data_IF_328437777362
#
_entry.id   IF_328437777362
#
_cell.length_a   1.000
_cell.length_b   1.000
_cell.length_c   1.000
_cell.angle_alpha   90.00
_cell.angle_beta   90.00
_cell.angle_gamma   90.00
#
_symmetry.space_group_name_H-M   'P 1'
#
loop_
_entity.id
_entity.type
_entity.pdbx_description
1 polymer ?
#
# COMPACT_ATOMS: atom_id res chain seq x y z
N UNK A 1 -2.24 25.65 22.20
CA UNK A 1 -2.05 25.77 20.86
C UNK A 1 -0.53 24.44 20.34
N UNK A 2 -0.83 23.91 20.33
CA UNK A 2 0.44 22.60 20.27
C UNK A 2 1.07 22.92 18.39
N UNK A 3 2.43 23.19 19.17
CA UNK A 3 3.04 23.40 17.81
C UNK A 3 3.61 22.48 17.06
N UNK A 4 2.80 21.45 16.36
CA UNK A 4 3.13 20.41 15.21
C UNK A 4 3.66 20.96 14.32
N UNK A 5 4.90 19.60 14.15
CA UNK A 5 4.90 19.66 12.79
C UNK A 5 4.12 19.59 11.26
N UNK A 6 3.68 20.69 10.45
CA UNK A 6 3.03 20.28 9.54
C UNK A 6 3.52 19.49 8.68
N UNK A 7 3.18 18.33 8.54
CA UNK A 7 3.39 17.72 7.13
C UNK A 7 2.20 17.89 5.74
N UNK A 8 2.32 19.14 5.20
CA UNK A 8 2.04 19.61 4.32
C UNK A 8 1.85 18.75 3.08
N UNK A 9 0.59 19.03 1.92
CA UNK A 9 0.62 18.38 1.03
C UNK A 9 1.37 19.55 0.00
N UNK A 10 2.44 20.79 0.28
CA UNK A 10 2.98 21.52 -0.31
C UNK A 10 4.35 20.15 -0.07
N UNK A 11 4.75 20.07 0.26
CA UNK A 11 5.98 18.86 0.55
C UNK A 11 5.95 17.30 -0.20
N UNK A 12 4.53 17.53 -1.08
CA UNK A 12 5.12 16.65 -1.93
C UNK A 12 5.40 17.11 -3.51
N UNK A 13 6.63 16.95 -3.97
CA UNK A 13 7.66 17.66 -4.56
C UNK A 13 6.90 17.32 -5.68
N UNK A 14 5.60 18.25 -7.03
CA UNK A 14 5.37 17.59 -8.48
C UNK A 14 6.52 16.98 -9.21
N UNK A 15 7.69 17.49 -9.26
CA UNK A 15 8.90 16.66 -10.07
C UNK A 15 9.09 15.38 -9.76
N UNK A 16 8.69 14.70 -8.72
CA UNK A 16 8.88 13.77 -8.47
C UNK A 16 7.95 12.72 -8.90
N UNK A 17 6.35 13.31 -8.49
CA UNK A 17 5.14 12.68 -8.94
C UNK A 17 5.27 11.84 -9.78
N UNK A 18 4.72 10.58 -10.11
CA UNK A 18 5.20 9.47 -11.50
C UNK A 18 6.14 8.68 -11.67
N UNK A 19 7.55 8.92 -10.89
CA UNK A 19 8.55 8.31 -10.84
C UNK A 19 8.25 7.55 -9.89
N UNK A 20 9.18 6.28 -10.04
CA UNK A 20 9.56 5.15 -8.72
C UNK A 20 9.80 5.51 -7.67
N UNK A 21 9.35 5.57 -6.92
CA UNK A 21 10.05 5.74 -5.60
C UNK A 21 11.20 4.59 -5.05
N UNK A 22 11.43 3.44 -5.51
CA UNK A 22 12.30 2.57 -5.31
C UNK A 22 13.53 2.83 -6.43
N UNK A 23 13.27 4.22 -6.90
CA UNK A 23 14.40 4.88 -7.97
C UNK A 23 15.40 5.66 -7.54
N UNK A 24 14.03 6.62 -6.83
CA UNK A 24 14.32 8.06 -6.03
C UNK A 24 14.83 8.45 -5.18
N UNK A 25 14.31 7.22 -4.58
CA UNK A 25 14.74 7.11 -2.63
C UNK A 25 15.49 5.44 -2.50
N UNK A 26 16.63 5.15 -2.88
CA UNK A 26 17.75 4.58 -2.54
C UNK A 26 18.05 5.01 -1.50
N UNK A 27 18.53 3.95 -0.69
CA UNK A 27 19.28 4.37 0.46
C UNK A 27 20.69 5.35 0.48
N UNK A 28 21.44 4.56 -0.57
CA UNK A 28 22.69 5.70 -0.82
C UNK A 28 22.05 7.37 -1.11
N UNK A 29 20.95 7.57 -2.27
CA UNK A 29 20.66 9.32 -2.52
C UNK A 29 19.93 9.34 -1.01
N UNK A 30 19.51 8.87 -0.45
CA UNK A 30 18.57 9.58 0.65
C UNK A 30 19.79 9.67 1.87
N UNK A 31 20.71 8.71 1.98
CA UNK A 31 22.05 9.14 2.77
C UNK A 31 22.92 10.04 2.25
N UNK A 32 23.17 10.75 1.09
CA UNK A 32 23.67 12.23 0.35
C UNK A 32 22.47 12.93 0.76
N UNK A 33 21.60 12.80 0.19
CA UNK A 33 20.75 13.72 0.61
C UNK A 33 21.01 14.11 2.41
N UNK A 34 20.85 13.39 2.71
CA UNK A 34 21.26 13.87 4.37
C UNK A 34 22.54 14.52 4.71
N UNK A 35 23.39 14.02 4.29
CA UNK A 35 24.68 14.54 4.14
C UNK A 35 25.02 16.41 3.64
N UNK A 36 24.28 15.81 2.57
CA UNK A 36 24.34 17.27 1.49
C UNK A 36 23.81 18.60 2.76
N UNK A 37 22.12 18.28 3.19
CA UNK A 37 21.28 18.98 3.63
C UNK A 37 22.22 19.13 5.25
N UNK A 38 23.15 18.53 6.20
CA UNK A 38 23.46 18.77 7.06
C UNK A 38 24.36 19.27 6.94
N UNK A 39 24.93 19.58 6.23
CA UNK A 39 26.32 20.66 5.87
C UNK A 39 25.85 21.79 5.71
N UNK A 40 24.14 22.14 5.23
CA UNK A 40 24.16 23.41 5.00
C UNK A 40 23.50 23.97 6.56
N UNK A 41 23.11 23.15 7.39
CA UNK A 41 22.58 23.85 8.75
C UNK A 41 23.71 23.53 9.67
N UNK A 42 24.45 23.11 9.60
CA UNK A 42 25.99 22.71 10.76
C UNK A 42 25.80 24.16 11.29
N UNK A 43 26.25 25.35 10.01
CA UNK A 43 27.10 26.29 10.13
C UNK A 43 25.64 27.29 11.51
N UNK A 44 24.81 27.01 10.78
CA UNK A 44 23.55 27.94 11.76
C UNK A 44 23.09 27.13 12.65
N UNK A 45 22.97 26.16 13.03
CA UNK A 45 23.34 25.94 14.37
C UNK A 45 24.14 26.00 15.52
N UNK A 46 25.33 25.48 14.69
CA UNK A 46 26.31 26.28 15.89
C UNK A 46 26.34 27.41 16.54
N UNK A 47 25.75 28.56 15.04
CA UNK A 47 25.91 29.50 15.74
C UNK A 47 24.97 30.13 16.60
N UNK A 48 23.63 29.13 16.67
CA UNK A 48 23.08 28.85 17.80
C UNK A 48 22.65 28.89 19.13
N UNK A 49 23.44 27.15 19.03
CA UNK A 49 24.37 26.79 20.06
C UNK A 49 25.39 27.07 20.98
N UNK A 50 26.02 28.20 20.13
CA UNK A 50 27.55 28.71 21.00
C UNK A 50 26.94 29.73 22.02
N UNK A 51 25.98 29.99 22.28
CA UNK A 51 25.01 30.49 23.26
C UNK A 51 24.61 29.36 24.55
N UNK A 52 25.01 28.49 24.38
CA UNK A 52 24.18 26.46 25.17
C UNK A 52 25.95 26.16 25.48
N UNK A 53 26.17 26.50 26.69
CA UNK A 53 27.38 25.83 26.89
C UNK A 53 27.40 24.33 27.34
N UNK A 54 26.82 23.28 26.51
CA UNK A 54 26.45 21.97 25.92
C UNK A 54 27.35 21.03 24.95
N UNK A 55 28.11 20.33 26.06
CA UNK A 55 29.21 19.28 25.92
C UNK A 55 28.86 18.46 24.68
N UNK A 56 30.09 18.20 23.83
CA UNK A 56 30.32 17.69 22.91
C UNK A 56 29.66 16.32 22.17
N UNK A 57 28.11 16.04 21.94
CA UNK A 57 27.75 15.10 21.32
C UNK A 57 28.38 14.20 20.07
N UNK A 58 28.95 13.16 20.46
CA UNK A 58 29.77 12.71 19.68
C UNK A 58 28.77 12.44 18.28
N UNK A 59 29.02 12.91 17.27
CA UNK A 59 28.50 13.38 16.03
C UNK A 59 28.53 12.40 15.25
N UNK A 60 29.21 11.17 15.46
CA UNK A 60 29.47 9.78 14.46
C UNK A 60 28.05 9.25 14.96
N UNK A 61 27.57 9.50 16.38
CA UNK A 61 26.42 8.66 16.65
C UNK A 61 25.32 9.16 16.55
N UNK A 62 25.25 11.05 16.43
CA UNK A 62 23.99 11.06 15.77
C UNK A 62 24.01 10.67 14.80
N UNK A 63 24.97 11.18 13.37
CA UNK A 63 24.45 10.48 11.85
C UNK A 63 24.23 9.42 12.04
N UNK A 64 24.80 7.69 12.75
CA UNK A 64 24.15 6.55 12.36
C UNK A 64 22.98 6.95 12.70
N UNK A 65 22.53 7.51 14.34
CA UNK A 65 20.96 7.01 14.41
C UNK A 65 20.13 7.85 13.22
N UNK A 66 20.12 8.90 13.35
CA UNK A 66 19.57 9.25 11.76
C UNK A 66 19.58 9.14 9.98
N UNK A 67 20.70 8.55 10.12
CA UNK A 67 20.09 7.85 8.74
C UNK A 67 19.65 6.50 9.09
N UNK A 68 19.76 5.33 10.47
CA UNK A 68 18.60 4.43 10.72
C UNK A 68 17.15 4.69 10.84
N UNK A 69 17.00 6.18 11.24
CA UNK A 69 15.61 6.52 11.17
C UNK A 69 15.30 6.88 10.07
N UNK A 70 15.82 7.60 8.85
CA UNK A 70 15.37 7.63 7.15
C UNK A 70 15.60 6.53 6.80
N UNK A 71 16.03 5.15 6.90
CA UNK A 71 16.23 4.16 6.36
C UNK A 71 14.89 3.57 6.73
N UNK A 72 14.22 3.45 8.27
CA UNK A 72 13.17 3.01 8.45
C UNK A 72 11.92 3.78 7.90
N UNK A 73 12.31 5.30 7.48
CA UNK A 73 10.86 6.37 7.00
C UNK A 73 10.83 5.54 5.71
N UNK A 74 11.99 5.58 5.25
CA UNK A 74 11.72 4.96 3.96
C UNK A 74 11.14 3.84 3.68
N UNK A 75 11.86 2.95 4.36
CA UNK A 75 11.12 1.39 4.42
C UNK A 75 9.55 1.56 4.48
N UNK A 76 9.04 2.32 5.77
CA UNK A 76 7.27 2.55 5.94
C UNK A 76 6.82 3.44 4.91
N UNK A 77 7.38 4.52 3.93
CA UNK A 77 6.77 4.96 2.89
C UNK A 77 7.09 3.70 1.82
N UNK A 78 7.62 3.01 1.69
CA UNK A 78 8.27 1.91 0.26
C UNK A 78 6.92 0.83 0.76
N UNK A 79 6.59 0.94 1.93
CA UNK A 79 5.40 -0.11 1.96
C UNK A 79 5.81 -1.25 2.84
N UNK A 80 7.29 -1.49 2.47
CA UNK A 80 7.92 -2.80 2.91
C UNK A 80 8.03 -3.00 4.60
N UNK A 81 7.30 -2.11 5.41
CA UNK A 81 7.38 -2.36 6.85
C UNK A 81 5.81 -2.16 7.11
N UNK A 82 5.52 -2.98 7.73
CA UNK A 82 3.85 -2.78 8.22
C UNK A 82 3.61 -1.51 9.53
N UNK A 83 2.55 -0.81 8.95
CA UNK A 83 1.97 0.20 10.44
C UNK A 83 1.48 -0.82 11.37
N UNK A 84 2.30 -0.85 12.60
CA UNK A 84 1.47 -1.18 13.67
C UNK A 84 1.31 -0.37 14.87
N UNK A 85 0.26 -0.48 15.41
CA UNK A 85 -0.07 0.64 16.56
C UNK A 85 0.64 0.68 17.97
N UNK A 86 0.74 -0.09 18.37
CA UNK A 86 1.44 -0.62 19.89
C UNK A 86 3.19 -0.28 19.78
N UNK A 87 3.85 -0.03 18.90
CA UNK A 87 5.12 0.23 18.71
C UNK A 87 5.76 1.42 18.22
N UNK A 88 5.91 2.61 18.67
CA UNK A 88 6.16 3.68 18.14
C UNK A 88 7.54 3.83 17.51
N UNK A 89 7.20 4.62 16.39
CA UNK A 89 8.15 4.75 14.95
C UNK A 89 8.98 5.25 15.56
N UNK A 90 10.05 4.76 15.98
CA UNK A 90 11.37 5.85 16.50
C UNK A 90 12.27 6.62 15.22
N UNK A 91 11.32 7.31 14.68
CA UNK A 91 12.25 8.44 13.49
C UNK A 91 11.98 10.17 13.85
N UNK A 92 11.93 9.56 15.39
CA UNK A 92 11.40 11.16 15.47
C UNK A 92 12.56 12.54 15.04
N UNK A 93 14.13 12.40 15.16
CA UNK A 93 14.96 13.01 14.88
C UNK A 93 15.00 13.29 13.34
N UNK A 94 14.76 12.28 12.75
CA UNK A 94 14.77 12.64 11.17
C UNK A 94 13.25 13.38 11.05
N UNK A 95 12.31 13.25 11.71
CA UNK A 95 11.13 14.04 11.05
C UNK A 95 11.39 15.61 11.11
N UNK A 96 11.82 15.68 13.22
CA UNK A 96 12.55 17.10 13.38
C UNK A 96 13.44 17.77 12.26
N UNK A 97 14.54 17.22 12.07
CA UNK A 97 15.41 17.39 11.02
C UNK A 97 14.91 18.31 9.71
N UNK A 98 13.95 17.50 9.20
CA UNK A 98 13.66 17.62 7.52
C UNK A 98 12.54 19.00 7.91
N UNK A 99 11.97 18.43 9.12
CA UNK A 99 11.08 19.94 9.30
C UNK A 99 11.33 21.45 9.62
N UNK A 100 12.67 21.08 10.30
CA UNK A 100 14.27 22.45 10.57
C UNK A 100 14.83 22.92 9.24
N UNK A 101 14.44 21.82 7.92
CA UNK A 101 15.13 22.61 6.76
C UNK A 101 14.35 23.58 6.44
N UNK A 102 12.84 22.91 6.23
CA UNK A 102 11.91 23.90 5.77
C UNK A 102 11.99 25.02 6.15
N UNK A 103 12.65 25.54 7.49
CA UNK A 103 12.23 26.74 8.46
C UNK A 103 13.21 27.53 7.68
N UNK A 104 14.73 26.66 6.99
CA UNK A 104 15.93 27.34 6.67
C UNK A 104 15.96 27.75 5.35
N UNK A 105 15.18 27.05 4.61
CA UNK A 105 14.80 27.14 3.01
C UNK A 105 15.19 28.74 2.20
N UNK A 106 15.56 29.93 3.18
CA UNK A 106 15.89 30.95 2.22
C UNK A 106 17.06 30.88 1.66
N UNK A 107 17.60 30.15 1.88
CA UNK A 107 19.06 29.86 0.68
C UNK A 107 19.39 28.77 -0.56
N UNK A 108 19.48 29.23 -1.95
CA UNK A 108 19.21 28.97 -2.79
C UNK A 108 19.89 28.06 -3.42
N UNK A 109 21.08 27.16 -2.86
CA UNK A 109 21.85 26.44 -3.47
C UNK A 109 21.67 24.81 -3.55
N UNK A 110 20.62 24.13 -2.47
CA UNK A 110 20.91 23.17 -2.23
C UNK A 110 19.01 22.16 -2.03
N UNK A 111 18.29 23.22 -3.48
CA UNK A 111 17.03 22.42 -3.90
C UNK A 111 16.44 21.25 -3.92
N UNK A 112 17.32 20.58 -4.58
CA UNK A 112 16.83 18.90 -4.57
C UNK A 112 17.19 17.85 -3.73
N UNK A 113 17.94 18.24 -3.18
CA UNK A 113 18.54 17.16 -1.46
C UNK A 113 17.17 17.42 -0.36
N UNK A 114 17.25 18.95 -0.32
CA UNK A 114 15.95 18.92 0.81
C UNK A 114 14.59 18.52 0.18
N UNK A 115 14.36 18.79 -1.34
CA UNK A 115 12.96 18.77 -1.82
C UNK A 115 12.65 17.19 -1.95
N UNK A 116 14.03 16.63 -1.90
CA UNK A 116 13.77 14.30 -1.90
C UNK A 116 13.12 14.41 -0.36
N UNK A 117 13.89 15.22 0.63
CA UNK A 117 13.72 14.64 1.64
C UNK A 117 12.41 15.19 2.26
N UNK A 118 11.97 16.57 1.75
CA UNK A 118 10.64 16.79 2.18
C UNK A 118 9.26 15.97 1.83
N UNK A 119 9.73 15.59 0.37
CA UNK A 119 8.73 15.07 -0.49
C UNK A 119 8.76 13.53 0.33
N UNK A 120 10.14 12.84 0.69
CA UNK A 120 9.87 11.55 1.74
C UNK A 120 9.42 11.59 2.91
N UNK A 121 9.27 13.14 3.92
CA UNK A 121 8.50 13.59 5.02
C UNK A 121 6.77 13.57 4.56
N UNK A 122 6.43 14.06 3.44
CA UNK A 122 5.14 14.35 3.45
C UNK A 122 4.54 12.68 3.04
N UNK A 123 5.26 11.74 2.18
CA UNK A 123 4.95 10.41 1.84
C UNK A 123 4.57 9.63 3.17
N UNK A 124 5.77 10.21 3.78
CA UNK A 124 5.62 9.05 5.23
C UNK A 124 3.91 9.94 6.04
N UNK A 125 4.10 11.03 5.95
CA UNK A 125 2.67 11.30 6.49
C UNK A 125 1.49 11.13 6.08
N UNK A 126 1.37 11.04 4.59
CA UNK A 126 0.54 10.39 4.28
C UNK A 126 0.54 8.58 3.99
N UNK A 127 0.98 8.11 4.21
CA UNK A 127 0.74 6.62 4.72
C UNK A 127 0.46 6.56 5.77
N UNK A 128 0.81 7.38 7.01
CA UNK A 128 0.27 7.64 8.32
C UNK A 128 -1.22 8.46 8.14
N UNK A 129 -1.65 8.77 7.14
CA UNK A 129 -3.35 9.09 7.25
C UNK A 129 -3.96 8.46 6.49
N UNK A 130 -3.19 7.11 5.72
CA UNK A 130 -4.36 6.12 4.78
C UNK A 130 -4.56 5.09 5.73
N UNK A 131 -3.91 5.23 6.85
CA UNK A 131 -4.33 3.97 7.74
C UNK A 131 -4.65 4.69 9.10
N UNK A 132 -6.06 5.19 9.25
CA UNK A 132 -6.44 6.49 10.03
C UNK A 132 -6.15 5.95 11.82
N UNK A 133 -6.19 4.14 12.36
CA UNK A 133 -6.15 3.79 13.79
C UNK A 133 -4.66 4.22 13.97
N UNK A 134 -3.93 3.29 13.27
CA UNK A 134 -2.41 3.22 13.98
C UNK A 134 -1.82 4.10 13.38
N UNK A 135 -2.05 5.11 12.08
CA UNK A 135 -1.86 6.58 11.97
C UNK A 135 -1.88 7.80 12.38
N UNK A 136 -2.95 7.52 13.23
CA UNK A 136 -2.82 8.86 13.84
C UNK A 136 -2.09 8.92 15.27
N UNK A 137 -2.59 7.69 16.15
CA UNK A 137 -1.12 7.28 17.15
C UNK A 137 0.43 7.57 16.93
N UNK A 138 0.40 7.30 15.91
CA UNK A 138 1.93 7.31 15.22
C UNK A 138 2.34 8.71 14.83
N UNK A 139 1.16 9.54 14.60
CA UNK A 139 1.50 10.97 13.69
C UNK A 139 1.89 11.73 15.60
N UNK A 140 1.05 10.99 16.26
CA UNK A 140 1.20 11.99 17.46
C UNK A 140 2.29 12.38 18.26
N UNK A 141 2.94 10.34 18.46
CA UNK A 141 4.01 9.85 18.87
C UNK A 141 5.29 11.22 17.99
N UNK A 142 5.34 11.48 16.66
CA UNK A 142 5.51 11.98 15.89
C UNK A 142 5.76 13.62 16.00
N UNK A 143 4.60 14.33 16.63
CA UNK A 143 4.65 15.67 16.45
C UNK A 143 4.13 15.85 15.20
N UNK A 144 3.54 14.98 14.28
CA UNK A 144 3.27 15.60 13.15
C UNK A 144 1.55 15.51 12.99
N UNK A 145 1.20 16.69 12.28
CA UNK A 145 0.02 17.23 11.76
C UNK A 145 -0.60 16.72 10.34
N UNK A 146 -1.58 15.59 10.62
CA UNK A 146 -2.28 15.16 9.33
C UNK A 146 -3.21 16.06 8.90
N UNK A 147 -3.34 16.64 7.87
CA UNK A 147 -4.33 17.57 7.01
C UNK A 147 -5.31 16.75 6.61
N UNK A 148 -6.21 17.20 6.90
CA UNK A 148 -8.11 16.65 6.90
C UNK A 148 -7.77 14.91 6.86
N UNK A 149 -7.90 14.51 8.19
CA UNK A 149 -7.91 12.89 8.28
C UNK A 149 -9.19 12.50 7.92
N UNK A 150 -9.26 11.13 6.75
CA UNK A 150 -10.09 11.12 6.32
C UNK A 150 -10.48 11.16 5.17
N UNK A 151 -9.94 12.56 3.95
CA UNK A 151 -10.10 12.92 2.86
C UNK A 151 -8.34 12.69 2.43
N UNK A 152 -8.76 12.72 0.97
CA UNK A 152 -7.48 12.40 0.33
C UNK A 152 -7.71 13.49 -1.00
N UNK A 153 -6.56 14.30 -1.18
CA UNK A 153 -6.26 14.91 -2.73
C UNK A 153 -5.75 14.63 -3.55
N UNK A 154 -5.94 15.22 -4.78
CA UNK A 154 -5.47 14.58 -5.94
C UNK A 154 -3.86 14.35 -6.09
N UNK A 155 -3.20 15.15 -5.30
CA UNK A 155 -1.66 15.37 -5.19
C UNK A 155 -1.18 13.78 -4.44
N UNK A 156 -1.88 13.70 -3.78
CA UNK A 156 -2.11 12.68 -2.15
C UNK A 156 -2.33 11.37 -2.66
N UNK A 157 -3.19 11.24 -3.36
CA UNK A 157 -3.86 10.26 -4.35
C UNK A 157 -2.53 9.93 -5.20
N UNK A 158 -1.98 10.93 -6.03
CA UNK A 158 -0.97 11.10 -6.86
C UNK A 158 0.64 10.10 -6.54
N UNK A 159 0.79 10.93 -5.40
CA UNK A 159 1.89 10.32 -4.54
C UNK A 159 1.75 9.21 -4.01
N UNK A 160 0.73 8.32 -3.80
CA UNK A 160 0.75 7.18 -3.18
C UNK A 160 0.46 5.65 -4.38
N UNK A 161 0.31 6.12 -5.74
CA UNK A 161 -0.15 5.45 -6.63
C UNK A 161 1.27 5.83 -7.81
N UNK A 162 2.07 6.44 -7.46
CA UNK A 162 3.67 6.70 -8.10
C UNK A 162 3.00 7.06 -9.94
N UNK A 163 2.33 8.06 -9.78
CA UNK A 163 1.38 8.72 -10.58
C UNK A 163 1.44 10.68 -10.74
N UNK A 164 1.28 10.82 -12.33
CA UNK A 164 1.37 12.32 -12.45
C UNK A 164 0.28 12.87 -11.91
N UNK A 165 0.55 14.10 -10.97
CA UNK A 165 -0.99 14.63 -10.50
C UNK A 165 -2.39 14.76 -11.58
N UNK A 166 -1.77 14.55 -12.51
CA UNK A 166 -2.38 15.35 -13.67
C UNK A 166 -3.37 14.03 -14.36
N UNK A 167 -3.09 13.08 -13.98
CA UNK A 167 -3.74 11.91 -14.61
C UNK A 167 -4.97 11.50 -13.35
N UNK A 168 -4.77 12.09 -12.08
CA UNK A 168 -5.95 11.96 -10.96
C UNK A 168 -6.95 12.93 -11.18
N UNK A 169 -6.05 14.18 -11.98
CA UNK A 169 -7.17 15.19 -11.89
C UNK A 169 -8.16 14.61 -13.57
N UNK A 170 -7.28 14.00 -14.16
CA UNK A 170 -8.32 13.44 -15.61
C UNK A 170 -9.03 12.05 -14.63
N UNK A 171 -8.85 11.22 -14.23
CA UNK A 171 -10.02 10.43 -13.50
C UNK A 171 -11.01 11.32 -12.57
N UNK A 172 -10.63 12.15 -11.88
CA UNK A 172 -11.73 12.67 -11.25
C UNK A 172 -12.84 13.98 -12.44
N UNK A 173 -12.11 14.65 -13.59
CA UNK A 173 -12.87 14.90 -14.56
C UNK A 173 -13.73 13.92 -15.36
N UNK A 174 -13.66 12.66 -15.17
CA UNK A 174 -14.39 11.52 -15.72
C UNK A 174 -15.47 10.82 -14.56
N UNK A 175 -15.44 11.57 -13.53
CA UNK A 175 -16.36 11.10 -12.50
C UNK A 175 -15.90 9.58 -11.79
N UNK A 176 -14.32 8.83 -12.53
CA UNK A 176 -14.30 8.06 -11.41
C UNK A 176 -14.52 8.10 -10.17
N UNK A 177 -13.92 8.99 -9.94
CA UNK A 177 -13.64 9.70 -8.00
C UNK A 177 -14.61 10.89 -7.97
N UNK A 178 -15.62 10.44 -6.70
CA UNK A 178 -16.51 11.72 -6.36
C UNK A 178 -15.58 13.15 -5.10
N UNK A 179 -15.71 14.23 -6.00
CA UNK A 179 -15.33 15.23 -5.40
C UNK A 179 -16.03 15.81 -3.76
N UNK A 180 -15.81 15.32 -2.66
CA UNK A 180 -16.41 16.39 -2.00
C UNK A 180 -16.45 17.74 -1.57
N UNK A 181 -17.44 18.66 -0.68
CA UNK A 181 -17.16 20.00 -1.12
C UNK A 181 -15.20 20.03 -0.19
N UNK A 182 -15.13 20.97 -1.10
CA UNK A 182 -13.33 21.22 -0.83
C UNK A 182 -12.35 20.88 -1.92
N UNK A 183 -12.80 19.71 -2.83
CA UNK A 183 -11.90 19.35 -3.76
C UNK A 183 -10.83 18.51 -3.14
N UNK A 184 -11.59 17.70 -2.44
CA UNK A 184 -11.11 16.19 -1.80
C UNK A 184 -11.72 14.95 -2.16
N UNK A 185 -11.25 14.08 -1.96
CA UNK A 185 -11.92 12.93 -2.27
C UNK A 185 -11.86 11.99 -0.81
N UNK A 186 -13.26 11.57 -0.10
CA UNK A 186 -13.10 10.04 1.31
C UNK A 186 -12.05 9.43 0.85
N UNK A 187 -11.40 9.02 2.13
CA UNK A 187 -9.74 8.03 1.60
C UNK A 187 -10.50 6.49 1.12
N UNK A 188 -12.03 6.46 1.58
CA UNK A 188 -12.36 5.17 1.29
C UNK A 188 -12.63 5.22 0.12
N UNK A 189 -13.31 5.80 -0.72
CA UNK A 189 -13.37 5.38 -1.98
C UNK A 189 -11.95 5.82 -2.73
N UNK A 190 -11.26 6.44 -2.07
CA UNK A 190 -9.74 6.82 -2.98
C UNK A 190 -9.03 5.27 -3.03
N UNK A 191 -9.00 4.76 -1.36
CA UNK A 191 -8.70 3.21 -1.43
C UNK A 191 -8.94 2.74 -2.36
N UNK A 192 -9.96 2.17 -2.60
CA UNK A 192 -10.66 1.43 -3.48
C UNK A 192 -10.64 1.41 -4.87
N UNK A 193 -10.52 2.68 -5.60
CA UNK A 193 -9.61 3.82 -6.72
C UNK A 193 -8.40 2.94 -6.97
N UNK A 194 -7.35 3.56 -6.25
CA UNK A 194 -5.98 3.61 -6.25
C UNK A 194 -5.25 1.85 -5.73
N UNK A 195 -6.12 0.66 -5.40
CA UNK A 195 -5.89 -0.36 -5.54
C UNK A 195 -5.83 -1.35 -6.88
N UNK A 196 -6.71 -0.52 -8.02
CA UNK A 196 -6.81 -0.88 -8.82
C UNK A 196 -5.43 -0.26 -9.93
N UNK A 197 -4.32 0.18 -9.42
CA UNK A 197 -3.25 0.76 -10.03
C UNK A 197 -2.19 0.17 -9.54
N UNK A 198 -1.53 -0.54 -10.81
CA UNK A 198 -0.13 -1.11 -10.30
C UNK A 198 0.98 -0.69 -9.39
N UNK A 199 0.82 0.77 -9.60
CA UNK A 199 2.04 1.96 -9.01
C UNK A 199 1.42 2.11 -7.60
N UNK A 200 -0.01 1.79 -7.00
CA UNK A 200 -0.19 1.94 -5.39
C UNK A 200 0.65 0.93 -4.46
N UNK A 201 1.19 1.28 -3.90
CA UNK A 201 2.43 1.58 -2.56
C UNK A 201 1.56 0.49 -2.03
N UNK A 202 0.62 0.60 -1.13
CA UNK A 202 -0.31 0.32 -0.07
C UNK A 202 -1.10 -0.47 -0.44
N UNK A 203 -1.54 -1.15 -1.05
CA UNK A 203 -2.37 -2.93 -1.39
C UNK A 203 -2.97 -3.56 0.07
N UNK A 204 -2.33 -3.89 0.79
CA UNK A 204 -2.49 -4.50 2.12
C UNK A 204 -3.48 -3.36 3.04
N UNK A 205 -3.91 -2.28 2.74
CA UNK A 205 -4.32 -1.52 3.62
C UNK A 205 -5.85 -2.03 3.29
N UNK A 206 -6.43 -2.06 2.37
CA UNK A 206 -7.99 -2.91 2.19
C UNK A 206 -7.91 -3.88 2.65
N UNK A 207 -7.08 -4.83 3.11
CA UNK A 207 -6.95 -6.36 3.67
C UNK A 207 -7.60 -6.14 4.73
N UNK A 208 -7.42 -5.13 5.82
CA UNK A 208 -7.72 -4.77 6.86
C UNK A 208 -9.35 -4.61 7.75
N UNK A 209 -9.96 -3.83 5.97
CA UNK A 209 -11.50 -4.00 6.48
C UNK A 209 -11.86 -4.80 5.60
N UNK A 210 -13.01 -5.77 6.19
CA UNK A 210 -13.46 -6.90 5.30
C UNK A 210 -14.44 -6.43 4.44
N UNK A 211 -15.13 -5.21 3.96
CA UNK A 211 -16.24 -4.97 3.14
C UNK A 211 -15.24 -4.28 2.04
N UNK A 212 -14.13 -4.05 2.19
CA UNK A 212 -13.24 -3.20 1.15
C UNK A 212 -12.92 -4.00 -0.11
N UNK A 213 -12.81 -3.50 -1.17
CA UNK A 213 -12.18 -4.07 -2.70
C UNK A 213 -10.86 -4.86 -2.72
N UNK A 214 -11.23 -5.92 -3.05
CA UNK A 214 -9.77 -6.64 -3.31
C UNK A 214 -9.42 -6.93 -4.92
N UNK A 215 -8.53 -7.63 -5.33
CA UNK A 215 -8.10 -7.63 -6.42
C UNK A 215 -7.30 -9.28 -6.10
N UNK A 216 -6.78 -9.72 -7.61
CA UNK A 216 -5.96 -10.76 -7.52
C UNK A 216 -5.04 -11.05 -7.08
N UNK A 217 -4.38 -9.86 -6.65
CA UNK A 217 -2.72 -9.75 -6.14
C UNK A 217 -2.81 -9.71 -5.17
N UNK A 218 -3.59 -8.83 -4.31
CA UNK A 218 -4.09 -9.16 -2.90
C UNK A 218 -4.52 -10.33 -2.12
N UNK A 219 -5.64 -10.36 -2.65
CA UNK A 219 -5.96 -12.29 -2.45
C UNK A 219 -4.75 -13.23 -2.69
N UNK A 220 -4.14 -13.34 -3.46
CA UNK A 220 -2.78 -13.83 -3.68
C UNK A 220 -1.98 -13.62 -2.44
N UNK A 221 -1.88 -12.42 -2.25
CA UNK A 221 -0.54 -12.31 -1.48
C UNK A 221 -1.33 -12.80 0.37
N UNK A 222 -2.40 -12.90 0.61
CA UNK A 222 -3.30 -13.39 1.81
C UNK A 222 -3.28 -14.39 1.59
N UNK A 223 -3.44 -15.55 0.63
CA UNK A 223 -3.71 -16.70 0.68
C UNK A 223 -2.53 -17.23 0.60
N UNK A 224 -0.95 -16.42 0.41
CA UNK A 224 0.01 -17.23 0.96
C UNK A 224 0.37 -17.05 2.41
N UNK A 225 -0.45 -16.74 3.10
CA UNK A 225 -0.27 -16.93 4.38
C UNK A 225 -1.74 -16.94 5.30
N UNK A 226 -2.16 -17.90 4.86
CA UNK A 226 -3.83 -18.41 5.34
C UNK A 226 -3.55 -19.87 4.91
N UNK A 227 -3.68 -20.23 6.23
CA UNK A 227 -3.58 -21.80 6.80
C UNK A 227 -4.10 -22.71 5.24
N UNK A 228 -5.32 -22.36 5.12
CA UNK A 228 -6.48 -23.17 4.20
C UNK A 228 -6.07 -23.26 3.34
N UNK A 229 -5.06 -23.15 2.51
CA UNK A 229 -4.28 -23.17 1.41
C UNK A 229 -3.17 -22.93 1.14
N UNK A 230 -3.26 -23.44 0.08
CA UNK A 230 -1.07 -24.18 -0.46
C UNK A 230 -1.30 -23.57 -1.75
N UNK A 231 -0.27 -22.82 -2.24
CA UNK A 231 0.45 -22.14 -3.35
C UNK A 231 0.96 -23.22 -4.60
N UNK A 232 0.31 -23.88 -5.43
CA UNK A 232 0.92 -24.92 -5.99
C UNK A 232 1.71 -24.60 -7.12
N UNK A 233 1.04 -23.59 -7.87
CA UNK A 233 2.32 -23.02 -9.51
C UNK A 233 1.69 -21.69 -9.17
N UNK A 234 2.17 -21.45 -10.30
CA UNK A 234 1.82 -20.28 -11.75
C UNK A 234 1.43 -21.12 -13.00
N UNK A 235 0.38 -20.96 -13.67
CA UNK A 235 0.24 -21.03 -14.71
C UNK A 235 -0.07 -20.59 -16.11
N UNK A 236 1.04 -19.68 -16.46
CA UNK A 236 1.59 -18.96 -16.98
C UNK A 236 0.86 -18.71 -18.64
N UNK A 237 0.48 -19.38 -19.42
CA UNK A 237 -0.29 -19.26 -20.23
C UNK A 237 -1.80 -18.57 -20.27
N UNK A 238 -2.35 -18.73 -19.20
CA UNK A 238 -3.85 -18.49 -18.28
C UNK A 238 -3.57 -16.99 -17.42
N UNK A 239 -1.83 -16.97 -16.57
CA UNK A 239 -1.82 -15.56 -15.87
C UNK A 239 -2.64 -16.18 -15.03
N UNK A 240 -3.09 -17.24 -14.32
CA UNK A 240 -3.40 -18.03 -13.21
C UNK A 240 -2.63 -18.51 -12.32
N UNK A 241 -2.74 -18.22 -10.76
CA UNK A 241 -1.93 -19.26 -9.89
C UNK A 241 -3.14 -20.31 -9.50
N UNK A 242 -2.41 -21.33 -9.31
CA UNK A 242 -3.47 -22.88 -8.62
C UNK A 242 -3.15 -22.61 -7.01
N UNK A 243 -3.96 -23.24 -6.51
CA UNK A 243 -3.91 -23.22 -5.29
C UNK A 243 -4.85 -24.57 -4.82
N UNK A 244 -4.65 -25.37 -3.93
CA UNK A 244 -4.63 -26.51 -3.16
C UNK A 244 -4.96 -26.05 -1.53
N UNK A 245 -6.88 -26.62 -1.39
CA UNK A 245 -7.14 -26.19 -0.17
C UNK A 245 -6.21 -27.34 1.14
N UNK A 246 -5.93 -27.04 1.78
CA UNK A 246 -5.47 -27.90 3.00
C UNK A 246 -6.22 -28.98 3.47
N UNK A 247 -5.47 -30.38 3.46
CA UNK A 247 -5.74 -31.46 3.90
C UNK A 247 -7.01 -31.82 2.76
N UNK A 248 -7.29 -31.42 1.88
CA UNK A 248 -7.82 -31.81 0.42
C UNK A 248 -6.90 -31.61 -0.60
N UNK A 249 -7.49 -32.63 -1.78
CA UNK A 249 -6.88 -32.99 -3.08
C UNK A 249 -8.00 -31.16 -4.13
N UNK A 250 -8.38 -31.05 -3.07
CA UNK A 250 -9.45 -29.72 -4.23
C UNK A 250 -8.37 -28.27 -4.32
N UNK A 251 -9.00 -28.39 -6.05
CA UNK A 251 -8.08 -27.31 -6.26
C UNK A 251 -8.89 -26.19 -7.00
N UNK A 252 -7.79 -24.86 -6.77
CA UNK A 252 -8.94 -23.74 -7.67
C UNK A 252 -7.97 -23.00 -8.47
N UNK A 253 -8.06 -21.82 -9.07
CA UNK A 253 -7.45 -21.18 -9.90
C UNK A 253 -7.99 -19.85 -9.34
N UNK A 254 -6.99 -18.74 -9.28
CA UNK A 254 -7.13 -16.98 -9.26
C UNK A 254 -6.17 -16.39 -9.93
N UNK A 255 -6.33 -14.85 -10.48
CA UNK A 255 -6.03 -13.98 -11.03
C UNK A 255 -4.73 -13.58 -10.33
N UNK A 256 -3.30 -14.32 -9.86
CA UNK A 256 -3.13 -13.49 -9.24
C UNK A 256 -2.48 -12.33 -9.50
N UNK A 257 -1.97 -11.73 -10.66
CA UNK A 257 -1.80 -11.20 -10.86
C UNK A 257 -2.54 -9.55 -11.72
N UNK A 258 -3.55 -9.74 -11.33
CA UNK A 258 -5.03 -9.15 -11.73
C UNK A 258 -4.83 -7.97 -10.71
N UNK A 259 -5.08 -6.64 -11.15
CA UNK A 259 -5.11 -5.53 -10.39
C UNK A 259 -6.51 -4.50 -10.59
N UNK A 260 -7.69 -5.18 -11.16
CA UNK A 260 -8.68 -4.89 -11.38
C UNK A 260 -9.98 -5.33 -10.90
N UNK A 261 -9.57 -6.73 -10.42
CA UNK A 261 -10.48 -7.38 -9.52
C UNK A 261 -9.76 -8.96 -9.45
N UNK A 262 -10.30 -9.36 -8.45
CA UNK A 262 -10.29 -10.87 -8.18
C UNK A 262 -10.88 -11.92 -8.71
N UNK A 263 -10.37 -12.52 -9.84
CA UNK A 263 -11.45 -13.38 -10.47
C UNK A 263 -10.88 -14.79 -9.85
N UNK A 264 -12.32 -15.78 -9.61
CA UNK A 264 -11.26 -17.21 -9.16
C UNK A 264 -12.64 -18.30 -9.92
N UNK A 265 -11.78 -18.83 -10.29
CA UNK A 265 -12.64 -20.20 -10.96
C UNK A 265 -12.39 -21.73 -9.73
N UNK A 266 -13.67 -22.16 -9.63
CA UNK A 266 -13.78 -23.14 -8.70
C UNK A 266 -14.58 -24.46 -9.50
N UNK A 267 -13.88 -25.40 -9.44
CA UNK A 267 -14.46 -26.91 -10.46
C UNK A 267 -15.87 -27.43 -9.00
N UNK A 268 -16.43 -28.09 -9.95
CA UNK A 268 -17.11 -28.27 -9.34
C UNK A 268 -18.51 -28.41 -7.85
N UNK A 269 -18.66 -26.86 -7.78
CA UNK A 269 -19.86 -26.45 -7.39
C UNK A 269 -20.89 -25.80 -7.87
N UNK A 270 -21.78 -25.45 -7.20
CA UNK A 270 -22.82 -25.28 -7.43
C UNK A 270 -22.90 -23.51 -7.89
N UNK A 271 -23.48 -23.04 -8.56
CA UNK A 271 -23.43 -21.08 -8.83
C UNK A 271 -24.27 -20.32 -7.73
N UNK A 272 -25.42 -21.23 -7.65
CA UNK A 272 -26.29 -20.49 -6.69
C UNK A 272 -26.02 -20.36 -5.12
N UNK A 273 -24.81 -21.40 -4.90
CA UNK A 273 -24.55 -21.15 -2.80
C UNK A 273 -22.84 -20.30 -3.78
N UNK A 274 -22.38 -20.27 -4.35
CA UNK A 274 -21.00 -19.20 -4.61
C UNK A 274 -22.09 -17.99 -4.71
N UNK A 275 -23.20 -17.13 -5.87
CA UNK A 275 -24.32 -16.48 -5.67
C UNK A 275 -24.16 -15.68 -4.13
N UNK A 276 -25.17 -16.64 -3.41
CA UNK A 276 -25.11 -16.69 -1.73
C UNK A 276 -24.18 -16.44 -1.13
N UNK A 277 -22.96 -16.82 -1.42
CA UNK A 277 -21.56 -16.21 -0.91
C UNK A 277 -21.32 -14.92 -0.89
N UNK A 278 -21.28 -14.25 -1.83
CA UNK A 278 -21.61 -13.07 -2.47
C UNK A 278 -20.66 -12.49 -3.50
N UNK A 279 -20.37 -14.10 -4.33
CA UNK A 279 -19.19 -13.65 -5.60
C UNK A 279 -20.17 -12.54 -6.45
N UNK A 280 -19.35 -12.07 -7.28
CA UNK A 280 -20.39 -11.39 -8.34
C UNK A 280 -19.62 -11.97 -9.90
N UNK A 281 -20.74 -11.35 -11.02
CA UNK A 281 -20.35 -11.82 -12.32
C UNK A 281 -20.24 -12.95 -11.98
N UNK A 282 -20.81 -14.10 -12.04
CA UNK A 282 -20.64 -16.04 -11.73
C UNK A 282 -21.02 -16.27 -13.39
N UNK A 283 -19.99 -16.81 -14.02
CA UNK A 283 -20.37 -17.97 -15.10
C UNK A 283 -19.97 -18.86 -15.44
N UNK A 284 -21.06 -19.58 -15.55
CA UNK A 284 -20.16 -20.97 -16.26
C UNK A 284 -19.20 -21.15 -17.19
N UNK A 285 -18.08 -21.68 -16.95
CA UNK A 285 -17.13 -21.69 -18.32
C UNK A 285 -16.99 -23.28 -18.66
N UNK A 286 -17.50 -23.95 -18.49
CA UNK A 286 -17.67 -25.62 -18.75
C UNK A 286 -17.57 -26.00 -20.13
N UNK A 287 -18.74 -24.82 -20.96
CA UNK A 287 -18.40 -24.81 -22.34
C UNK A 287 -17.51 -24.23 -23.29
N UNK A 288 -16.25 -23.35 -22.86
CA UNK A 288 -15.48 -22.72 -23.30
C UNK A 288 -14.83 -23.22 -23.98
N UNK A 289 -13.67 -22.85 -25.27
CA UNK A 289 -12.91 -23.51 -25.87
C UNK A 289 -12.01 -23.86 -25.26
N UNK A 290 -11.61 -23.00 -23.88
CA UNK A 290 -10.41 -23.35 -22.94
C UNK A 290 -10.79 -23.82 -21.62
N UNK A 291 -12.14 -24.19 -21.51
CA UNK A 291 -12.75 -25.62 -20.51
C UNK A 291 -11.43 -26.53 -20.52
N UNK A 292 -10.71 -26.98 -21.65
CA UNK A 292 -10.25 -28.38 -21.65
C UNK A 292 -9.03 -28.05 -21.11
N UNK A 293 -8.09 -26.92 -21.24
CA UNK A 293 -6.81 -26.20 -20.61
C UNK A 293 -7.13 -25.94 -18.93
N UNK A 294 -8.53 -25.74 -18.52
CA UNK A 294 -8.83 -25.41 -16.93
C UNK A 294 -9.03 -26.97 -15.92
N UNK A 295 -9.22 -27.96 -17.44
CA UNK A 295 -9.27 -29.66 -16.28
C UNK A 295 -8.28 -29.82 -16.84
N UNK A 296 -7.26 -29.67 -17.58
CA UNK A 296 -6.34 -30.48 -16.93
C UNK A 296 -5.14 -29.39 -16.29
N UNK A 297 -5.61 -28.75 -16.06
CA UNK A 297 -4.59 -27.69 -15.07
C UNK A 297 -4.87 -27.60 -13.69
N UNK A 298 -6.13 -28.38 -13.70
CA UNK A 298 -6.92 -28.77 -12.16
C UNK A 298 -6.92 -29.94 -11.95
N UNK A 299 -6.09 -31.03 -12.95
CA UNK A 299 -6.60 -32.63 -13.01
C UNK A 299 -8.28 -33.14 -12.93
N UNK A 300 -9.07 -32.16 -13.26
CA UNK A 300 -10.35 -32.59 -13.16
C UNK A 300 -10.57 -33.44 -14.39
N UNK A 301 -12.03 -34.34 -14.14
CA UNK A 301 -12.52 -34.93 -14.88
C UNK A 301 -13.61 -34.25 -15.92
N UNK A 302 -13.64 -34.59 -16.85
CA UNK A 302 -14.75 -34.33 -17.98
C UNK A 302 -15.83 -33.78 -17.85
N UNK A 303 -16.96 -33.32 -17.74
CA UNK A 303 -18.18 -33.20 -17.12
C UNK A 303 -17.94 -31.74 -15.89
N UNK A 304 -17.02 -32.13 -15.08
CA UNK A 304 -17.06 -31.46 -14.19
C UNK A 304 -17.77 -29.52 -14.52
N UNK A 305 -18.18 -29.13 -13.76
CA UNK A 305 -18.39 -27.79 -13.91
C UNK A 305 -17.40 -27.10 -13.33
N UNK A 306 -17.27 -25.64 -14.31
CA UNK A 306 -16.19 -25.11 -14.10
C UNK A 306 -17.01 -23.39 -13.55
N UNK A 307 -16.89 -23.02 -12.56
CA UNK A 307 -17.92 -21.36 -12.12
C UNK A 307 -16.78 -20.99 -12.24
N UNK A 308 -16.82 -19.61 -12.63
CA UNK A 308 -15.91 -18.63 -12.62
C UNK A 308 -16.62 -17.30 -12.03
N UNK A 309 -16.27 -16.58 -11.51
CA UNK A 309 -16.30 -15.45 -10.52
C UNK A 309 -15.89 -14.34 -9.93
N UNK A 310 -16.29 -13.14 -9.55
CA UNK A 310 -15.08 -12.37 -8.62
C UNK A 310 -15.40 -12.48 -7.64
N UNK A 311 -14.61 -11.86 -6.40
CA UNK A 311 -14.32 -12.12 -5.00
C UNK A 311 -14.72 -10.88 -4.83
N UNK A 312 -15.36 -9.60 -4.73
CA UNK A 312 -15.30 -8.68 -4.19
C UNK A 312 -14.81 -7.85 -2.97
N UNK A 313 -14.73 -8.68 -2.06
CA UNK A 313 -13.93 -8.38 -1.05
C UNK A 313 -13.47 -9.43 -0.08
N UNK A 314 -12.69 -9.08 0.99
CA UNK A 314 -12.20 -9.76 1.85
C UNK A 314 -12.78 -10.85 2.90
N UNK A 315 -14.06 -10.24 3.14
CA UNK A 315 -15.25 -11.11 3.86
C UNK A 315 -15.65 -12.27 2.94
N UNK A 316 -15.82 -11.85 1.45
CA UNK A 316 -16.58 -13.22 0.36
C UNK A 316 -15.39 -13.85 0.37
N UNK A 317 -14.03 -13.59 0.43
CA UNK A 317 -12.89 -14.56 -0.02
C UNK A 317 -12.68 -15.39 1.17
N UNK A 318 -12.96 -15.15 2.16
CA UNK A 318 -12.96 -15.56 3.61
C UNK A 318 -14.05 -16.56 3.53
N UNK A 319 -15.25 -15.93 3.57
CA UNK A 319 -16.63 -16.98 3.50
C UNK A 319 -16.28 -18.03 2.69
N UNK A 320 -15.88 -17.77 1.13
CA UNK A 320 -15.45 -18.73 0.29
C UNK A 320 -14.46 -19.96 0.87
N UNK A 321 -13.55 -19.77 1.22
CA UNK A 321 -12.41 -20.62 2.44
C UNK A 321 -13.27 -21.32 2.84
N UNK A 322 -14.28 -20.72 3.94
CA UNK A 322 -14.53 -21.24 5.15
C UNK A 322 -15.72 -22.50 4.19
N UNK A 323 -16.59 -21.93 3.04
CA UNK A 323 -17.47 -22.80 2.69
C UNK A 323 -16.71 -24.16 2.14
N UNK A 324 -15.58 -23.91 1.41
CA UNK A 324 -14.58 -24.64 1.03
C UNK A 324 -14.11 -26.38 1.72
N UNK A 325 -13.26 -25.41 2.74
CA UNK A 325 -13.38 -26.49 3.80
C UNK A 325 -14.41 -26.86 4.71
N UNK A 326 -15.20 -26.71 4.73
CA UNK A 326 -16.70 -27.21 5.18
C UNK A 326 -17.38 -28.40 4.41
N UNK A 327 -16.95 -27.67 3.04
CA UNK A 327 -17.80 -29.02 2.06
C UNK A 327 -16.92 -30.18 1.65
N UNK A 328 -15.20 -29.77 1.85
CA UNK A 328 -14.71 -30.77 1.35
C UNK A 328 -14.24 -31.75 2.39
N UNK A 329 -14.46 -31.37 3.78
CA UNK A 329 -13.87 -31.97 5.29
C UNK A 329 -15.61 -32.83 5.08
N UNK A 330 -16.68 -32.70 4.62
CA UNK A 330 -17.76 -33.67 4.34
C UNK A 330 -17.98 -34.43 3.39
N UNK A 331 -16.97 -34.60 2.44
CA UNK A 331 -16.73 -35.69 1.25
C UNK A 331 -15.94 -36.34 1.34
N UNK A 332 -14.67 -35.96 2.29
CA UNK A 332 -13.70 -36.92 2.83
C UNK A 332 -13.59 -37.81 3.95
N UNK A 333 -15.15 -37.65 4.55
CA UNK A 333 -15.93 -38.56 5.54
C UNK A 333 -16.94 -39.53 5.43
#
# INVERSE_FOLDING_TARGET
MSNGIGASVQGLHPGLLGQRLERVLTASVVAEDLEVASRSIVGSLQSLLKHSESESSNEATWWARLNKQAERWRSLILGESPLVADRALDCQDFVAFVALLRGLEHRRDQVESVQRLEHMLALGALRLKLEPEPGLVQARHLNLQLNNPGFVVSREIAAACQLRESTVKNALSRRELALTAGKSVALEQALDWMIQRRGFLYPMINVRYQSRRINGRIAHEVLRKDPRAEWIRHISRLRLSEWRLQDDAYRFVLNSQGVHQCQIMLPGLDGDILSSLGMTGLMDRSSDTQARLYRESLALKEGVTLWQGTVPTMKVLDALLDYLVSVMTKRGA
#
